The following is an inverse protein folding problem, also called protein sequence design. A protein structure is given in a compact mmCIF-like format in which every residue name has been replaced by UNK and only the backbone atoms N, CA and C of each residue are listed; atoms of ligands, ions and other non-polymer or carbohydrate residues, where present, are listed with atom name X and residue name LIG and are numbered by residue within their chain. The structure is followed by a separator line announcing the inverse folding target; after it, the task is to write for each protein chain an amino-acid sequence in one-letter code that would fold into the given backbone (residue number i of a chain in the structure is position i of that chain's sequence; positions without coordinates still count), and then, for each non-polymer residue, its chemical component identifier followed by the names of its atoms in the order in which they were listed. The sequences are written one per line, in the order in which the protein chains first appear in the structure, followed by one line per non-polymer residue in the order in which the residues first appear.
data_IF_198005645467
#
_entry.id   IF_198005645467
#
_cell.length_a   1.000
_cell.length_b   1.000
_cell.length_c   1.000
_cell.angle_alpha   90.00
_cell.angle_beta   90.00
_cell.angle_gamma   90.00
#
_symmetry.space_group_name_H-M   'P 1'
#
loop_
_entity.id
_entity.type
_entity.pdbx_description
1 polymer ?
#
# COMPACT_ATOMS: atom_id res chain seq x y z
N UNK A 1 -1.23 -12.92 36.81
CA UNK A 1 -1.38 -13.21 35.92
C UNK A 1 -2.03 -12.11 34.80
N UNK A 2 -1.91 -11.12 34.19
CA UNK A 2 -2.63 -10.25 33.66
C UNK A 2 -1.97 -10.47 31.97
N UNK A 3 -3.08 -11.31 31.73
CA UNK A 3 -3.44 -11.05 29.68
C UNK A 3 -3.57 -9.51 29.63
N UNK A 4 -2.18 -9.59 28.58
CA UNK A 4 -2.95 -8.34 27.86
C UNK A 4 -3.78 -8.65 26.38
N UNK A 5 -4.90 -8.18 26.41
CA UNK A 5 -5.42 -8.16 25.74
C UNK A 5 -5.77 -6.92 24.90
N UNK A 6 -4.45 -7.17 24.00
CA UNK A 6 -3.93 -5.97 23.15
C UNK A 6 -3.38 -6.84 22.00
N UNK A 7 -2.92 -7.68 21.75
CA UNK A 7 -2.20 -8.04 20.46
C UNK A 7 -3.44 -9.54 19.68
N UNK A 8 -4.36 -9.25 20.28
CA UNK A 8 -5.58 -9.73 19.24
C UNK A 8 -6.48 -9.72 18.24
N UNK A 9 -6.16 -8.24 18.32
CA UNK A 9 -7.02 -7.35 17.54
C UNK A 9 -6.46 -6.91 15.80
N UNK A 10 -5.18 -7.13 15.47
CA UNK A 10 -5.02 -7.18 13.89
C UNK A 10 -4.95 -8.92 13.49
N UNK A 11 -6.02 -9.30 12.85
CA UNK A 11 -5.37 -9.90 12.01
C UNK A 11 -4.02 -9.88 11.13
N UNK A 12 -3.52 -11.25 10.67
CA UNK A 12 -2.04 -10.54 10.37
C UNK A 12 -3.09 -10.47 8.43
N UNK A 13 -2.30 -9.17 7.96
CA UNK A 13 -2.97 -8.79 6.64
C UNK A 13 -1.95 -9.16 5.63
N UNK A 14 -1.78 -10.20 5.34
CA UNK A 14 -1.02 -10.61 4.10
C UNK A 14 -1.15 -10.28 3.10
N UNK A 15 -2.53 -10.18 2.71
CA UNK A 15 -2.80 -9.61 1.42
C UNK A 15 -2.60 -8.13 1.12
N UNK A 16 -2.97 -7.38 2.09
CA UNK A 16 -3.10 -6.12 2.16
C UNK A 16 -0.94 -5.24 1.87
N UNK A 17 -0.56 -6.41 2.71
CA UNK A 17 0.59 -6.06 2.87
C UNK A 17 1.78 -6.54 1.49
N UNK A 18 1.08 -7.59 0.64
CA UNK A 18 1.64 -8.17 -0.52
C UNK A 18 1.16 -6.95 -1.42
N UNK A 19 -0.02 -6.47 -1.92
CA UNK A 19 -0.87 -5.46 -2.53
C UNK A 19 0.25 -3.78 -2.51
N UNK A 20 0.44 -3.65 -0.94
CA UNK A 20 1.58 -2.74 -1.00
C UNK A 20 2.63 -2.71 -1.72
N UNK A 21 3.16 -3.86 -1.03
CA UNK A 21 4.62 -4.16 -2.30
C UNK A 21 5.14 -4.16 -3.23
N UNK A 22 3.61 -4.56 -3.86
CA UNK A 22 3.79 -4.40 -5.39
C UNK A 22 3.42 -3.48 -6.02
N UNK A 23 2.59 -2.32 -5.18
CA UNK A 23 2.21 -1.25 -5.68
C UNK A 23 3.71 -0.38 -5.74
N UNK A 24 4.17 -0.31 -4.63
CA UNK A 24 5.51 0.39 -4.53
C UNK A 24 6.59 -0.46 -5.75
N UNK A 25 6.65 -1.45 -5.67
CA UNK A 25 7.22 -2.14 -6.94
C UNK A 25 7.07 -1.36 -8.29
N UNK A 26 5.68 -0.79 -8.07
CA UNK A 26 5.05 -0.65 -9.40
C UNK A 26 5.63 1.20 -9.99
N UNK A 27 5.57 1.84 -8.52
CA UNK A 27 5.91 2.91 -8.12
C UNK A 27 7.28 3.26 -8.79
N UNK A 28 7.94 2.19 -8.00
CA UNK A 28 9.64 2.48 -8.58
C UNK A 28 9.58 2.49 -10.18
N UNK A 29 9.24 1.39 -10.63
CA UNK A 29 9.16 1.12 -12.31
C UNK A 29 8.73 2.53 -12.84
N UNK A 30 7.87 3.01 -12.79
CA UNK A 30 6.94 3.98 -13.58
C UNK A 30 8.04 5.57 -13.12
N UNK A 31 9.06 5.85 -11.86
CA UNK A 31 9.62 6.74 -11.59
C UNK A 31 10.69 6.92 -12.60
N UNK A 32 11.60 5.15 -12.87
CA UNK A 32 12.64 5.42 -14.16
C UNK A 32 12.53 5.31 -15.42
N UNK A 33 11.11 5.25 -15.29
CA UNK A 33 10.47 5.02 -16.76
C UNK A 33 10.92 6.44 -17.89
N UNK A 34 11.61 6.58 -18.91
CA UNK A 34 12.05 7.34 -19.53
C UNK A 34 11.25 8.31 -20.51
N UNK A 35 10.36 8.20 -20.82
CA UNK A 35 9.23 9.21 -21.39
C UNK A 35 7.83 8.80 -20.92
N UNK A 36 7.35 9.91 -21.10
CA UNK A 36 5.89 9.98 -20.34
C UNK A 36 4.75 9.17 -21.03
N UNK A 37 5.44 8.59 -22.10
CA UNK A 37 4.42 7.79 -22.81
C UNK A 37 3.13 8.54 -23.33
N UNK A 38 3.28 9.64 -23.72
CA UNK A 38 1.69 10.55 -24.05
C UNK A 38 0.85 10.98 -22.50
N UNK A 39 1.50 11.06 -21.77
CA UNK A 39 1.04 11.31 -20.37
C UNK A 39 0.60 9.96 -19.66
N UNK A 40 0.52 8.77 -19.62
CA UNK A 40 0.33 7.79 -19.20
C UNK A 40 0.97 7.57 -18.53
N UNK A 41 2.38 7.42 -18.05
CA UNK A 41 2.96 7.03 -16.94
C UNK A 41 3.25 7.83 -15.99
N UNK A 42 2.56 9.45 -15.81
CA UNK A 42 2.66 10.30 -14.91
C UNK A 42 1.33 10.14 -14.54
N UNK A 43 0.21 9.86 -15.45
CA UNK A 43 -1.47 9.35 -14.08
C UNK A 43 -1.25 8.01 -13.82
N UNK A 44 -0.41 7.20 -14.51
CA UNK A 44 -0.79 5.81 -13.66
C UNK A 44 0.23 6.33 -12.35
N UNK A 45 1.27 6.78 -12.49
CA UNK A 45 2.20 7.30 -10.67
C UNK A 45 1.13 7.57 -10.29
N UNK A 46 0.66 8.66 -10.40
CA UNK A 46 -0.55 9.25 -9.74
C UNK A 46 -1.28 8.38 -9.02
N UNK A 47 -1.99 7.44 -9.65
CA UNK A 47 -2.89 6.65 -9.60
C UNK A 47 -2.42 5.53 -8.48
N UNK A 48 -1.64 4.95 -8.77
CA UNK A 48 -0.26 3.88 -8.05
C UNK A 48 -0.16 4.98 -6.50
N UNK A 49 0.33 6.23 -6.42
CA UNK A 49 0.52 6.85 -5.42
C UNK A 49 -0.86 6.16 -4.35
N UNK A 50 -1.74 6.92 -5.13
CA UNK A 50 -3.32 7.44 -4.36
C UNK A 50 -3.71 5.72 -3.70
N UNK A 51 -2.94 4.64 -4.39
CA UNK A 51 -4.01 2.82 -4.09
C UNK A 51 -2.86 2.54 -3.07
N UNK A 52 -1.53 3.32 -2.91
CA UNK A 52 -1.05 3.14 -1.81
C UNK A 52 -1.66 3.33 -0.49
N UNK A 53 -1.71 4.74 -0.47
CA UNK A 53 -1.89 5.20 0.38
C UNK A 53 -3.80 5.26 1.03
N UNK A 54 -4.33 4.86 0.03
CA UNK A 54 -5.56 3.84 1.01
C UNK A 54 -5.38 2.54 0.99
N UNK A 55 -4.48 1.65 0.54
CA UNK A 55 -3.83 0.40 1.47
C UNK A 55 -3.50 0.61 2.54
N UNK A 56 -2.74 1.60 3.00
CA UNK A 56 -1.86 2.15 4.33
C UNK A 56 -2.58 2.33 4.99
N UNK A 57 -3.98 2.97 4.84
CA UNK A 57 -5.42 3.48 5.36
C UNK A 57 -6.35 2.45 5.75
N UNK A 58 -6.34 1.17 4.82
CA UNK A 58 -7.05 -0.36 5.25
C UNK A 58 -6.49 -0.78 6.22
N UNK A 59 -4.86 -1.06 6.13
CA UNK A 59 -3.99 -1.58 7.18
C UNK A 59 -4.45 -0.70 8.42
N UNK A 60 -4.13 0.34 8.60
CA UNK A 60 -4.17 0.95 9.89
C UNK A 60 -5.47 1.00 10.82
N UNK A 61 -6.59 0.85 9.39
CA UNK A 61 -7.75 0.81 10.50
C UNK A 61 -8.18 -0.59 10.91
N UNK A 62 -7.37 -1.52 10.27
CA UNK A 62 -7.56 -2.95 10.59
C UNK A 62 -7.00 -3.14 12.20
N UNK A 63 -5.63 -2.94 11.88
CA UNK A 63 -4.69 -2.45 13.08
C UNK A 63 -5.23 -1.63 14.25
N UNK A 64 -6.12 -1.07 14.29
CA UNK A 64 -6.92 0.02 15.36
C UNK A 64 -7.95 -0.74 15.97
N UNK A 65 -8.31 -1.99 15.14
CA UNK A 65 -9.97 -2.40 16.12
C UNK A 65 -9.70 -3.86 16.60
#
# INVERSE_FOLDING_TARGET
MYLSAGEAGAENQPHMRAALNALQTAKNQLQVASADKGGHRVKALGLVNAAIDEVQRGIAFDNRR
#
